data_IF_558924059672
#
_entry.id   IF_558924059672
#
_cell.length_a   1.000
_cell.length_b   1.000
_cell.length_c   1.000
_cell.angle_alpha   90.00
_cell.angle_beta   90.00
_cell.angle_gamma   90.00
#
_symmetry.space_group_name_H-M   'P 1'
#
loop_
_entity.id
_entity.type
_entity.pdbx_description
1 polymer ?
#
# COMPACT_ATOMS: atom_id res chain seq x y z
N UNK A 1 15.60 -1.66 -14.78
CA UNK A 1 16.70 -1.97 -15.45
C UNK A 1 17.60 -2.37 -14.96
N UNK A 2 18.39 -3.59 -15.87
CA UNK A 2 20.12 -3.45 -15.35
C UNK A 2 20.75 -2.11 -15.53
N UNK A 3 21.61 -1.69 -15.10
CA UNK A 3 22.55 -0.71 -15.17
C UNK A 3 24.07 -1.30 -14.79
N UNK A 4 24.70 -1.67 -15.55
CA UNK A 4 26.26 -1.88 -15.10
C UNK A 4 27.07 -0.44 -15.17
N UNK A 5 27.22 -0.34 -13.85
CA UNK A 5 28.19 0.76 -12.95
C UNK A 5 29.56 0.03 -13.44
N UNK A 6 30.45 0.89 -14.08
CA UNK A 6 32.52 0.56 -13.38
C UNK A 6 32.02 1.33 -12.31
N UNK A 7 32.89 0.82 -11.26
CA UNK A 7 33.53 1.59 -10.49
C UNK A 7 35.30 1.01 -10.27
N UNK A 8 36.13 2.02 -10.48
CA UNK A 8 37.53 2.24 -10.98
C UNK A 8 37.97 0.81 -11.16
N UNK A 9 38.79 0.24 -10.29
CA UNK A 9 39.74 -0.96 -10.22
C UNK A 9 38.78 -2.27 -9.85
N UNK A 10 37.46 -2.21 -9.39
CA UNK A 10 36.65 -3.57 -8.74
C UNK A 10 35.71 -4.16 -9.53
N UNK A 11 35.67 -5.08 -9.71
CA UNK A 11 34.22 -5.65 -10.65
C UNK A 11 32.81 -5.27 -10.89
N UNK A 12 32.80 -5.15 -12.17
CA UNK A 12 31.68 -5.04 -12.72
C UNK A 12 30.46 -5.16 -11.65
N UNK A 13 29.49 -4.47 -10.95
CA UNK A 13 28.24 -4.14 -10.32
C UNK A 13 26.99 -3.72 -11.35
N UNK A 14 25.89 -4.62 -10.89
CA UNK A 14 24.71 -4.26 -11.31
C UNK A 14 24.17 -3.51 -10.81
N UNK A 15 23.70 -2.24 -11.05
CA UNK A 15 22.44 -1.06 -10.14
C UNK A 15 21.57 -1.75 -10.40
N UNK A 16 20.36 -2.48 -10.09
CA UNK A 16 19.45 -1.96 -10.34
C UNK A 16 18.31 -0.91 -10.61
N UNK A 17 17.99 -0.56 -11.30
CA UNK A 17 17.06 1.23 -11.41
C UNK A 17 15.69 0.37 -11.53
N UNK A 18 14.80 0.95 -10.37
CA UNK A 18 13.14 0.58 -10.41
C UNK A 18 12.31 1.64 -11.66
N UNK A 19 11.84 0.95 -12.54
CA UNK A 19 10.94 2.38 -13.42
C UNK A 19 9.25 1.85 -12.38
N UNK A 20 8.69 2.92 -12.48
CA UNK A 20 7.30 3.01 -12.15
C UNK A 20 7.28 3.05 -10.38
N UNK A 21 6.08 2.24 -9.40
CA UNK A 21 5.99 2.77 -8.61
C UNK A 21 6.89 2.11 -7.45
N UNK A 22 7.89 2.68 -5.87
CA UNK A 22 8.91 2.05 -4.99
C UNK A 22 8.08 0.86 -4.68
N UNK A 23 6.84 0.99 -4.35
CA UNK A 23 5.70 -0.46 -4.35
C UNK A 23 5.94 -1.54 -4.89
N UNK A 24 5.70 -1.03 -5.96
CA UNK A 24 5.98 -2.66 -6.88
C UNK A 24 7.58 -3.02 -7.31
N UNK A 25 8.15 -1.95 -7.01
CA UNK A 25 10.01 -2.60 -7.32
C UNK A 25 10.06 -3.27 -5.99
N UNK A 26 9.95 -3.20 -5.41
CA UNK A 26 10.25 -4.02 -3.71
C UNK A 26 8.94 -5.11 -4.32
N UNK A 27 7.89 -5.70 -4.00
CA UNK A 27 7.46 -6.36 -4.86
C UNK A 27 8.51 -7.73 -5.59
N UNK A 28 8.67 -6.53 -6.74
CA UNK A 28 9.47 -7.36 -7.74
C UNK A 28 10.85 -8.06 -7.34
N UNK A 29 11.59 -7.25 -6.52
CA UNK A 29 12.81 -7.58 -5.75
C UNK A 29 12.47 -8.59 -4.93
N UNK A 30 11.30 -8.69 -4.30
CA UNK A 30 10.93 -9.86 -3.34
C UNK A 30 10.80 -11.28 -4.13
N UNK A 31 10.06 -10.92 -5.10
CA UNK A 31 10.14 -11.94 -6.08
C UNK A 31 11.17 -12.91 -6.54
N UNK A 32 12.30 -11.64 -7.06
CA UNK A 32 13.42 -12.30 -7.56
C UNK A 32 14.09 -12.82 -6.54
N UNK A 33 14.30 -12.60 -5.39
CA UNK A 33 14.82 -13.57 -4.11
C UNK A 33 14.44 -14.25 -3.78
N UNK A 34 13.25 -14.84 -4.10
CA UNK A 34 12.69 -15.68 -3.82
C UNK A 34 12.69 -16.82 -4.61
N UNK A 35 13.61 -16.71 -6.18
CA UNK A 35 14.08 -17.36 -7.18
C UNK A 35 12.99 -17.24 -8.05
N UNK A 36 11.96 -16.08 -8.16
CA UNK A 36 11.15 -15.81 -9.01
C UNK A 36 11.73 -15.06 -9.98
N UNK A 37 12.19 -14.92 -11.54
CA UNK A 37 12.13 -14.12 -12.19
C UNK A 37 11.10 -13.33 -13.64
N UNK A 38 10.59 -11.92 -13.18
CA UNK A 38 9.71 -11.63 -13.83
C UNK A 38 9.72 -11.73 -15.53
N UNK A 39 10.88 -11.88 -16.04
CA UNK A 39 11.20 -11.89 -17.55
C UNK A 39 10.48 -13.88 -17.81
N UNK A 40 10.76 -14.50 -16.64
CA UNK A 40 10.23 -15.89 -17.01
C UNK A 40 8.79 -15.87 -16.79
N UNK A 41 8.52 -15.08 -15.76
CA UNK A 41 6.34 -15.30 -15.56
C UNK A 41 6.31 -14.45 -16.39
N UNK A 42 6.74 -13.51 -17.35
CA UNK A 42 6.00 -13.18 -19.10
C UNK A 42 6.29 -14.21 -19.86
N UNK A 43 6.72 -14.93 -20.06
CA UNK A 43 7.31 -16.24 -21.19
C UNK A 43 6.27 -17.21 -20.55
N UNK A 44 5.28 -16.80 -19.25
CA UNK A 44 4.27 -18.33 -18.61
C UNK A 44 3.55 -17.99 -18.76
N UNK A 45 2.70 -16.65 -18.53
CA UNK A 45 1.59 -15.84 -18.76
C UNK A 45 0.92 -15.05 -19.84
N UNK A 46 -0.14 -15.17 -20.39
CA UNK A 46 -0.40 -13.74 -21.09
C UNK A 46 -1.62 -12.93 -20.51
N UNK A 47 -1.30 -11.60 -20.03
CA UNK A 47 -2.31 -10.74 -19.89
C UNK A 47 -3.21 -10.38 -20.70
N UNK A 48 -4.44 -10.88 -20.15
CA UNK A 48 -5.84 -10.56 -20.60
C UNK A 48 -6.38 -9.41 -20.33
N UNK A 49 -6.09 -8.98 -19.37
CA UNK A 49 -6.73 -7.33 -18.34
C UNK A 49 -6.25 -7.26 -17.12
N UNK A 50 -6.08 -5.66 -17.29
CA UNK A 50 -5.54 -5.28 -16.01
C UNK A 50 -6.95 -3.93 -15.60
N UNK A 51 -6.69 -4.19 -14.64
CA UNK A 51 -7.62 -3.12 -13.59
C UNK A 51 -6.99 -2.59 -13.13
N UNK A 52 -5.94 -1.43 -13.48
CA UNK A 52 -5.46 -0.40 -12.67
C UNK A 52 -5.65 0.01 -11.27
N UNK A 53 -4.49 0.17 -10.26
CA UNK A 53 -4.72 0.80 -9.07
C UNK A 53 -5.64 2.36 -9.00
N UNK A 54 -6.65 2.66 -8.59
CA UNK A 54 -6.94 4.11 -8.02
C UNK A 54 -6.97 4.25 -6.89
N UNK A 55 -7.24 5.53 -6.22
CA UNK A 55 -7.00 5.80 -4.71
C UNK A 55 -8.44 5.99 -4.39
N UNK A 56 -9.61 5.59 -5.40
CA UNK A 56 -11.41 4.92 -4.71
C UNK A 56 -10.99 3.71 -4.38
N UNK A 57 -10.96 2.90 -4.96
CA UNK A 57 -10.71 1.31 -4.93
C UNK A 57 -9.43 1.04 -4.06
N UNK A 58 -8.29 1.77 -4.04
CA UNK A 58 -7.55 0.90 -3.17
C UNK A 58 -6.49 -0.24 -3.56
N UNK A 59 -6.79 -0.97 -4.53
CA UNK A 59 -6.17 -1.92 -5.27
C UNK A 59 -6.31 -2.02 -6.73
N UNK A 60 -5.47 -3.10 -7.20
CA UNK A 60 -5.70 -4.09 -8.93
C UNK A 60 -5.75 -4.79 -9.09
N UNK A 61 -6.01 -5.26 -10.31
CA UNK A 61 -6.13 -7.02 -10.62
C UNK A 61 -5.50 -7.26 -11.73
N UNK A 62 -4.90 -8.21 -11.57
CA UNK A 62 -4.07 -8.80 -13.01
C UNK A 62 -5.23 -10.10 -13.57
N UNK A 63 -5.99 -9.87 -14.84
CA UNK A 63 -6.17 -10.98 -15.44
C UNK A 63 -4.75 -11.79 -16.10
N UNK A 64 -4.52 -13.19 -16.26
CA UNK A 64 -3.91 -13.82 -17.16
C UNK A 64 -4.00 -15.37 -17.46
N UNK A 65 -3.97 -15.86 -18.43
CA UNK A 65 -4.17 -16.90 -18.52
C UNK A 65 -2.69 -17.78 -18.61
N UNK A 66 -2.07 -19.27 -18.55
CA UNK A 66 -0.89 -19.84 -18.61
C UNK A 66 -1.39 -20.24 -19.54
N UNK A 67 0.37 -19.95 -20.41
CA UNK A 67 0.67 -20.15 -22.02
C UNK A 67 0.41 -21.73 -22.66
N UNK A 68 0.65 -22.58 -21.43
CA UNK A 68 0.82 -24.00 -21.52
C UNK A 68 -0.85 -24.22 -21.16
N UNK A 69 -2.02 -23.78 -20.95
CA UNK A 69 -2.98 -24.29 -20.47
C UNK A 69 -4.27 -22.97 -21.11
N UNK A 70 -4.58 -22.55 -21.70
CA UNK A 70 -5.22 -21.07 -21.81
C UNK A 70 -6.61 -21.32 -21.82
N UNK A 71 -6.98 -22.38 -20.98
CA UNK A 71 -8.61 -22.46 -20.46
C UNK A 71 -8.14 -22.10 -18.99
N UNK A 72 -7.58 -22.07 -18.44
CA UNK A 72 -7.08 -21.48 -17.26
C UNK A 72 -7.22 -20.21 -17.19
N UNK A 73 -7.83 -19.63 -16.09
CA UNK A 73 -7.97 -18.09 -16.18
C UNK A 73 -8.01 -17.85 -14.44
N UNK A 74 -6.79 -16.33 -14.67
CA UNK A 74 -6.75 -16.54 -13.29
C UNK A 74 -6.30 -15.11 -12.98
N UNK A 75 -7.44 -14.60 -11.94
CA UNK A 75 -6.94 -12.99 -11.79
C UNK A 75 -6.78 -13.23 -10.20
N UNK A 76 -5.61 -12.22 -10.59
CA UNK A 76 -4.28 -12.20 -9.29
C UNK A 76 -4.75 -10.77 -8.78
N UNK A 77 -5.38 -10.13 -7.80
CA UNK A 77 -5.63 -8.89 -7.21
C UNK A 77 -4.39 -8.53 -5.81
N UNK A 78 -4.06 -7.26 -5.80
CA UNK A 78 -3.12 -6.88 -4.64
C UNK A 78 -3.65 -5.32 -4.49
N UNK A 79 -4.13 -5.36 -3.17
CA UNK A 79 -4.34 -3.95 -2.75
C UNK A 79 -4.22 -3.28 -0.93
N UNK A 80 -4.66 -2.56 -0.89
CA UNK A 80 -4.76 -2.28 0.87
C UNK A 80 -5.87 -3.29 1.69
N UNK A 81 -5.43 -3.71 2.91
CA UNK A 81 -5.80 -5.01 3.41
C UNK A 81 -7.33 -4.91 3.51
N UNK A 82 -7.96 -3.70 4.06
CA UNK A 82 -9.75 -3.83 4.03
C UNK A 82 -9.80 -3.72 2.81
N UNK A 83 -9.39 -4.02 1.63
CA UNK A 83 -10.10 -3.70 0.18
C UNK A 83 -9.93 -5.20 -0.58
N UNK A 84 -8.80 -6.07 -0.20
CA UNK A 84 -8.49 -7.22 -0.54
C UNK A 84 -9.39 -8.09 0.43
N UNK A 85 -9.46 -7.88 1.84
CA UNK A 85 -9.98 -8.86 2.60
C UNK A 85 -11.79 -8.67 3.05
N UNK A 86 -12.08 -7.08 1.87
CA UNK A 86 -13.86 -6.97 1.82
C UNK A 86 -13.97 -8.09 0.76
N UNK A 87 -13.30 -8.37 -0.53
CA UNK A 87 -13.83 -8.86 -1.27
C UNK A 87 -13.37 -10.52 -1.58
N UNK A 88 -12.52 -11.02 -0.37
CA UNK A 88 -12.11 -12.18 -0.35
C UNK A 88 -13.34 -13.21 0.47
N UNK A 89 -13.74 -14.29 -0.22
CA UNK A 89 -14.88 -15.08 0.89
C UNK A 89 -13.64 -16.27 1.27
N UNK A 90 -12.86 -16.69 0.72
CA UNK A 90 -11.93 -18.01 0.91
C UNK A 90 -10.39 -17.17 1.43
N UNK A 91 -9.91 -18.28 1.58
CA UNK A 91 -8.30 -18.19 2.57
C UNK A 91 -7.62 -19.92 1.73
N UNK A 92 -6.51 -19.47 1.22
CA UNK A 92 -5.54 -20.56 1.41
C UNK A 92 -4.50 -20.76 2.27
N UNK A 93 -4.63 -21.74 2.85
CA UNK A 93 -3.95 -22.18 3.92
C UNK A 93 -3.31 -23.79 3.75
N UNK A 94 -1.56 -23.73 3.30
CA UNK A 94 -1.19 -25.22 2.99
C UNK A 94 -1.64 -25.53 1.94
N UNK A 95 -2.26 -25.26 1.13
CA UNK A 95 -2.53 -25.72 -0.30
C UNK A 95 -4.04 -26.19 -0.30
N UNK A 96 -4.63 -25.49 0.72
CA UNK A 96 -6.31 -25.90 1.15
C UNK A 96 -7.28 -24.68 1.04
N UNK A 97 -7.87 -24.35 0.50
CA UNK A 97 -9.04 -23.46 0.06
C UNK A 97 -9.71 -23.96 1.55
N UNK A 98 -10.06 -22.40 2.16
CA UNK A 98 -11.31 -23.12 3.22
C UNK A 98 -11.98 -21.30 3.34
N UNK A 99 -12.94 -21.21 4.10
CA UNK A 99 -13.84 -19.95 4.08
C UNK A 99 -12.88 -18.96 5.19
N UNK A 100 -13.26 -17.82 4.89
CA UNK A 100 -12.12 -16.75 5.31
C UNK A 100 -13.44 -16.24 6.33
N UNK A 101 -13.42 -16.86 7.65
CA UNK A 101 -14.39 -16.80 8.58
C UNK A 101 -13.71 -15.19 9.07
N UNK A 102 -14.47 -14.77 9.98
CA UNK A 102 -14.30 -13.34 10.70
C UNK A 102 -13.61 -13.59 11.86
N UNK A 103 -13.07 -14.87 12.41
CA UNK A 103 -12.49 -15.33 13.45
C UNK A 103 -10.82 -15.11 12.49
N UNK A 104 -10.90 -15.77 11.21
CA UNK A 104 -9.67 -15.58 10.82
C UNK A 104 -9.06 -14.53 10.06
N UNK A 105 -10.32 -13.31 9.49
CA UNK A 105 -9.95 -11.92 9.60
C UNK A 105 -9.32 -11.31 10.41
N UNK A 106 -9.88 -11.31 11.44
CA UNK A 106 -9.44 -10.32 13.07
C UNK A 106 -8.39 -10.90 13.07
N UNK A 107 -7.91 -12.27 13.33
CA UNK A 107 -6.42 -12.84 13.96
C UNK A 107 -5.36 -12.18 12.23
N UNK A 108 -5.81 -12.47 11.16
CA UNK A 108 -4.95 -11.36 10.17
C UNK A 108 -4.58 -9.77 10.25
N UNK A 109 -5.85 -9.54 10.52
CA UNK A 109 -5.93 -7.94 10.88
C UNK A 109 -5.27 -7.46 12.24
N UNK A 110 -4.98 -8.19 13.00
CA UNK A 110 -3.81 -7.86 14.12
C UNK A 110 -2.98 -8.35 13.89
N UNK A 111 -2.37 -9.28 12.91
CA UNK A 111 -1.03 -9.31 12.54
C UNK A 111 -0.60 -8.02 11.72
N UNK A 112 -1.46 -7.61 10.67
CA UNK A 112 -1.19 -6.32 10.08
C UNK A 112 -0.92 -5.02 10.68
N UNK A 113 -1.52 -4.60 11.64
CA UNK A 113 -1.79 -3.94 12.84
C UNK A 113 -0.26 -4.12 13.46
N UNK A 114 -0.18 -5.23 13.99
CA UNK A 114 1.35 -4.94 14.56
C UNK A 114 2.51 -4.87 13.71
N UNK A 115 2.57 -4.81 12.42
CA UNK A 115 3.62 -4.75 11.03
C UNK A 115 3.33 -3.04 11.05
N UNK A 116 2.14 -2.54 11.43
CA UNK A 116 1.84 -0.57 10.87
C UNK A 116 2.37 -0.30 11.90
N UNK A 117 2.11 -0.63 13.31
CA UNK A 117 3.13 -0.23 14.71
C UNK A 117 4.34 -0.26 14.80
N UNK A 118 5.15 -1.03 13.99
CA UNK A 118 6.18 -1.13 13.50
C UNK A 118 7.10 -0.27 12.47
N UNK A 119 6.13 0.95 11.62
CA UNK A 119 5.98 1.39 11.13
C UNK A 119 6.63 0.96 9.19
N UNK A 120 5.85 -0.47 9.30
CA UNK A 120 5.61 -1.06 7.71
C UNK A 120 4.31 -1.19 7.06
N UNK A 121 4.72 -0.66 5.99
CA UNK A 121 3.62 -0.44 5.01
C UNK A 121 2.98 -1.73 4.45
N UNK A 122 2.02 -2.33 4.69
CA UNK A 122 1.58 -3.63 4.25
C UNK A 122 0.27 -3.38 3.34
N UNK A 123 0.88 -4.68 2.28
CA UNK A 123 -0.27 -4.95 1.07
C UNK A 123 -0.68 -6.13 1.23
N UNK A 124 -2.14 -6.42 0.87
CA UNK A 124 -2.74 -7.68 0.98
C UNK A 124 -2.81 -8.36 -0.24
N UNK A 125 -2.49 -9.63 -0.50
CA UNK A 125 -2.49 -10.08 -2.01
C UNK A 125 -3.81 -11.61 -2.04
N UNK A 126 -4.33 -11.37 -3.16
CA UNK A 126 -5.43 -12.86 -3.16
C UNK A 126 -5.58 -12.93 -4.53
N UNK A 127 -5.91 -14.08 -4.97
CA UNK A 127 -6.71 -14.87 -6.65
C UNK A 127 -8.05 -15.02 -6.94
N UNK A 128 -8.05 -15.28 -7.79
CA UNK A 128 -9.59 -16.29 -8.22
C UNK A 128 -9.23 -17.14 -9.43
N UNK A 129 -9.78 -18.34 -9.77
CA UNK A 129 -9.89 -19.21 -10.62
C UNK A 129 -11.07 -18.54 -11.39
N UNK A 130 -11.22 -18.26 -12.54
CA UNK A 130 -12.26 -17.58 -13.34
C UNK A 130 -12.95 -18.72 -13.98
N UNK A 131 -12.17 -19.81 -14.60
CA UNK A 131 -12.10 -20.08 -15.59
C UNK A 131 -12.70 -19.88 -16.96
N UNK A 132 -13.54 -19.15 -17.04
CA UNK A 132 -13.82 -18.10 -18.55
C UNK A 132 -13.60 -16.94 -17.81
N UNK A 133 -12.70 -15.85 -18.78
CA UNK A 133 -13.26 -14.30 -18.96
C UNK A 133 -13.40 -14.39 -20.35
N UNK A 134 -15.21 -13.48 -19.83
CA UNK A 134 -15.76 -12.68 -20.94
C UNK A 134 -14.98 -11.06 -20.11
N UNK A 135 -15.10 -10.03 -20.99
CA UNK A 135 -14.62 -8.65 -20.47
C UNK A 135 -15.78 -8.30 -19.69
N UNK A 136 -15.79 -8.29 -18.35
CA UNK A 136 -16.71 -7.98 -17.52
C UNK A 136 -16.38 -6.85 -16.81
N UNK A 137 -17.61 -6.29 -16.25
CA UNK A 137 -16.74 -5.04 -14.83
C UNK A 137 -16.43 -5.30 -14.13
N UNK A 138 -15.13 -4.74 -13.23
CA UNK A 138 -14.28 -4.86 -12.05
C UNK A 138 -14.91 -5.75 -10.85
N UNK A 139 -16.01 -4.67 -10.49
CA UNK A 139 -16.83 -5.25 -9.37
C UNK A 139 -17.47 -6.81 -9.94
N UNK A 140 -17.15 -7.67 -11.03
CA UNK A 140 -18.21 -8.17 -10.89
C UNK A 140 -17.25 -10.01 -10.85
N UNK A 141 -15.13 -9.20 -10.87
CA UNK A 141 -14.39 -9.88 -11.68
C UNK A 141 -13.52 -9.99 -9.60
N UNK A 142 -13.86 -8.72 -8.77
CA UNK A 142 -13.20 -8.29 -7.64
C UNK A 142 -14.35 -8.64 -6.88
N UNK A 143 -14.45 -9.92 -6.08
CA UNK A 143 -15.64 -10.54 -5.49
C UNK A 143 -15.14 -12.26 -5.78
N UNK A 144 -15.27 -12.60 -4.27
CA UNK A 144 -15.49 -13.99 -3.82
C UNK A 144 -13.61 -14.47 -3.98
N UNK A 145 -12.74 -13.31 -3.67
CA UNK A 145 -11.34 -13.86 -3.70
C UNK A 145 -10.90 -15.26 -3.01
N UNK A 146 -9.85 -15.58 -3.18
CA UNK A 146 -9.30 -16.68 -2.49
C UNK A 146 -7.98 -15.80 -1.77
N UNK A 147 -7.81 -15.52 -0.28
CA UNK A 147 -6.72 -14.44 0.19
C UNK A 147 -6.06 -15.36 0.18
N UNK A 148 -4.63 -15.13 -0.19
CA UNK A 148 -3.25 -15.72 0.20
C UNK A 148 -2.22 -15.13 0.86
N UNK A 149 -2.27 -13.97 1.78
CA UNK A 149 -1.36 -13.19 2.25
C UNK A 149 -1.38 -11.96 2.18
N UNK A 150 -0.43 -11.40 3.22
CA UNK A 150 0.12 -10.17 2.80
C UNK A 150 1.72 -9.98 3.07
N UNK A 151 2.06 -8.82 2.85
CA UNK A 151 3.43 -8.52 2.60
C UNK A 151 3.62 -7.04 3.19
N UNK A 152 4.61 -6.84 4.17
CA UNK A 152 5.30 -5.90 4.63
C UNK A 152 6.17 -5.30 4.23
N UNK A 153 6.80 -3.81 3.71
CA UNK A 153 6.71 -3.05 2.91
C UNK A 153 7.64 -2.01 4.05
N UNK A 154 8.98 -2.21 4.03
CA UNK A 154 9.43 -0.43 4.78
C UNK A 154 9.96 0.05 3.55
N UNK A 155 9.18 1.48 4.47
CA UNK A 155 9.35 2.41 3.64
C UNK A 155 9.96 3.81 4.17
N UNK A 156 11.14 3.98 4.88
CA UNK A 156 11.76 4.59 5.85
C UNK A 156 11.54 6.05 5.29
N UNK A 157 11.61 7.10 6.15
CA UNK A 157 11.92 8.37 5.98
C UNK A 157 13.07 8.46 5.09
N UNK A 158 13.40 9.72 4.26
CA UNK A 158 14.16 10.43 3.90
C UNK A 158 15.07 10.69 4.47
N UNK A 159 16.54 10.67 4.78
CA UNK A 159 17.70 11.20 5.40
C UNK A 159 17.59 12.56 4.99
N UNK A 160 17.61 13.29 6.45
CA UNK A 160 17.60 14.57 6.06
C UNK A 160 16.07 15.25 6.99
N UNK A 161 14.97 14.64 6.47
CA UNK A 161 13.51 14.70 6.46
C UNK A 161 13.37 14.93 8.36
N UNK A 162 13.89 14.52 8.78
CA UNK A 162 14.04 14.55 10.82
C UNK A 162 14.14 16.13 10.93
N UNK A 163 15.94 16.65 10.53
CA UNK A 163 16.59 17.65 10.62
C UNK A 163 15.56 19.03 10.21
N UNK A 164 14.95 18.61 9.10
CA UNK A 164 13.80 19.56 8.38
C UNK A 164 12.70 20.03 8.87
N UNK A 165 12.57 18.83 9.90
CA UNK A 165 11.12 19.00 10.63
C UNK A 165 11.70 19.99 11.99
N UNK A 166 12.79 19.61 12.34
CA UNK A 166 13.39 20.14 13.52
C UNK A 166 13.72 21.72 13.32
N UNK A 167 14.28 22.20 11.87
CA UNK A 167 13.93 23.47 11.55
C UNK A 167 12.85 23.77 11.36
N UNK A 168 12.08 23.86 10.83
CA UNK A 168 11.00 23.85 10.74
C UNK A 168 9.79 24.23 12.35
N UNK A 169 10.07 23.49 13.18
CA UNK A 169 9.32 23.89 14.79
C UNK A 169 10.30 24.90 15.48
N UNK A 170 11.31 24.73 15.33
CA UNK A 170 12.47 25.83 15.90
C UNK A 170 12.17 27.32 15.03
N UNK A 171 11.99 27.61 14.03
CA UNK A 171 11.07 28.65 13.63
C UNK A 171 9.77 28.63 13.53
N UNK A 172 9.01 28.15 14.82
CA UNK A 172 7.87 28.10 14.54
C UNK A 172 6.46 27.44 14.32
N UNK A 173 6.76 26.97 13.07
CA UNK A 173 6.04 26.46 12.31
C UNK A 173 5.50 25.04 12.91
N UNK A 174 4.11 24.79 12.48
CA UNK A 174 3.40 23.46 12.59
C UNK A 174 3.41 23.02 11.53
N UNK A 175 4.32 21.53 11.66
CA UNK A 175 4.18 20.30 10.61
C UNK A 175 3.80 20.03 10.93
N UNK A 176 2.61 19.34 9.74
CA UNK A 176 1.17 18.04 9.51
C UNK A 176 1.99 17.23 8.72
N UNK A 177 1.46 15.91 9.23
CA UNK A 177 1.38 14.74 8.10
C UNK A 177 0.31 14.71 7.11
N UNK A 178 0.04 14.35 6.08
CA UNK A 178 -0.99 13.93 5.07
C UNK A 178 -0.80 12.84 4.05
N UNK A 179 -1.49 11.99 4.41
CA UNK A 179 -0.79 10.72 3.85
C UNK A 179 -1.98 9.54 3.62
N UNK A 180 -1.72 8.88 2.57
CA UNK A 180 -2.87 8.05 2.05
C UNK A 180 -2.50 6.70 2.83
N UNK A 181 -1.84 6.90 3.77
CA UNK A 181 -1.22 5.62 4.43
C UNK A 181 -2.06 5.13 5.49
N UNK A 182 -2.11 3.64 6.13
CA UNK A 182 -2.66 3.50 7.55
C UNK A 182 -2.35 4.07 8.89
N UNK A 183 -3.68 4.36 9.46
CA UNK A 183 -3.23 5.51 10.25
C UNK A 183 -2.21 5.07 11.37
N UNK A 184 -2.15 4.10 11.97
CA UNK A 184 -0.94 3.37 13.05
C UNK A 184 0.70 2.99 12.01
N UNK A 185 0.80 2.91 10.81
CA UNK A 185 2.12 2.98 10.08
C UNK A 185 2.29 4.89 9.79
N UNK A 186 1.34 5.56 9.78
CA UNK A 186 1.59 7.20 9.28
C UNK A 186 2.36 7.67 11.00
N UNK A 187 1.46 7.25 12.30
CA UNK A 187 1.47 7.93 13.21
C UNK A 187 3.01 7.21 13.58
N UNK A 188 3.69 6.14 13.53
CA UNK A 188 4.74 5.63 13.48
C UNK A 188 6.35 6.23 12.82
N UNK A 189 5.63 6.65 11.54
CA UNK A 189 6.42 7.35 10.54
C UNK A 189 6.13 8.81 11.19
N UNK A 190 5.56 9.31 11.75
CA UNK A 190 5.14 10.54 12.03
C UNK A 190 6.14 10.84 13.01
N UNK A 191 6.07 9.79 14.09
CA UNK A 191 6.46 10.35 15.55
C UNK A 191 8.23 9.78 15.39
N UNK A 192 8.91 9.11 14.32
CA UNK A 192 10.27 9.09 14.27
C UNK A 192 10.78 10.44 13.37
N UNK A 193 10.24 11.10 12.49
CA UNK A 193 10.42 12.25 11.87
C UNK A 193 10.32 13.22 12.97
N UNK A 194 9.65 13.32 13.73
CA UNK A 194 9.34 14.33 15.12
C UNK A 194 8.08 15.41 14.51
N UNK A 195 6.95 14.79 13.89
CA UNK A 195 5.75 15.10 13.34
C UNK A 195 4.99 15.39 14.58
N UNK A 196 4.91 14.16 15.69
CA UNK A 196 4.03 13.20 16.08
C UNK A 196 4.43 13.52 17.43
N UNK A 197 3.46 13.89 18.84
CA UNK A 197 3.95 14.13 20.03
C UNK A 197 3.00 13.54 20.51
N UNK A 198 3.06 12.84 21.83
CA UNK A 198 2.55 12.39 23.31
C UNK A 198 0.87 13.28 23.02
N UNK A 199 -0.28 12.91 23.18
CA UNK A 199 -0.97 13.80 22.95
C UNK A 199 -2.17 14.12 21.29
N UNK A 200 -0.76 14.33 20.58
CA UNK A 200 -1.60 14.42 19.26
C UNK A 200 -2.14 13.48 18.56
N UNK A 201 -3.06 14.13 17.87
CA UNK A 201 -4.39 13.43 17.32
C UNK A 201 -4.17 13.35 15.80
N UNK A 202 -4.42 11.82 15.70
CA UNK A 202 -4.38 11.10 14.43
C UNK A 202 -5.87 10.94 13.72
N UNK A 203 -6.11 11.29 12.44
CA UNK A 203 -7.82 11.44 11.92
C UNK A 203 -7.68 11.31 10.67
N UNK A 204 -8.55 10.50 10.64
CA UNK A 204 -8.90 9.41 9.79
C UNK A 204 -9.14 10.11 8.21
N UNK A 205 -9.16 10.28 7.16
CA UNK A 205 -9.63 11.20 5.71
C UNK A 205 -11.30 10.76 6.21
N UNK A 206 -12.12 10.12 6.30
CA UNK A 206 -13.21 9.99 6.47
C UNK A 206 -13.65 10.60 7.35
N UNK A 207 -12.93 11.42 8.42
CA UNK A 207 -13.66 12.24 9.85
C UNK A 207 -13.27 13.25 9.58
N UNK A 208 -12.46 14.04 8.58
CA UNK A 208 -11.83 15.09 8.46
C UNK A 208 -13.63 16.12 8.33
N UNK A 209 -14.22 15.96 7.38
CA UNK A 209 -15.74 16.44 7.00
C UNK A 209 -16.44 16.94 8.41
N UNK A 210 -16.24 15.90 9.47
CA UNK A 210 -16.80 16.02 10.70
C UNK A 210 -15.71 16.49 11.90
N UNK A 211 -14.68 16.59 11.34
CA UNK A 211 -13.91 17.43 12.62
C UNK A 211 -14.09 19.07 12.74
N UNK A 212 -14.69 19.49 14.63
CA UNK A 212 -14.53 20.68 15.07
C UNK A 212 -13.30 21.29 14.70
N UNK A 213 -13.42 22.61 13.91
CA UNK A 213 -12.80 23.48 14.19
C UNK A 213 -11.36 23.79 15.05
N UNK A 214 -12.04 23.60 16.40
CA UNK A 214 -11.10 23.42 17.42
C UNK A 214 -10.10 22.32 17.52
N UNK A 215 -10.30 21.39 16.97
CA UNK A 215 -9.14 20.29 17.25
C UNK A 215 -8.22 19.83 16.07
N UNK A 216 -9.03 20.77 14.98
CA UNK A 216 -7.60 21.08 14.11
C UNK A 216 -6.42 21.32 14.33
N UNK A 217 -6.36 21.96 15.29
CA UNK A 217 -4.89 22.84 16.26
C UNK A 217 -4.39 21.58 16.91
N UNK A 218 -4.84 20.02 16.90
CA UNK A 218 -4.34 19.16 17.85
C UNK A 218 -3.90 18.23 16.97
N UNK A 219 -4.49 18.16 15.69
CA UNK A 219 -4.30 17.07 14.40
C UNK A 219 -2.56 17.18 14.18
N UNK A 220 -1.77 16.07 13.88
CA UNK A 220 -0.60 16.38 13.59
C UNK A 220 -0.66 15.16 12.27
N UNK A 221 -1.58 14.19 12.07
CA UNK A 221 -1.13 12.98 11.05
C UNK A 221 -2.37 13.27 10.55
N UNK A 222 -3.28 13.32 9.17
CA UNK A 222 -4.12 12.66 8.65
C UNK A 222 -3.79 11.78 7.67
N UNK A 223 -4.51 10.50 7.88
CA UNK A 223 -4.21 9.17 7.35
C UNK A 223 -4.84 8.99 6.34
N UNK A 224 -4.88 7.93 5.79
CA UNK A 224 -6.24 7.34 4.74
C UNK A 224 -6.62 8.67 3.81
N UNK A 225 -6.38 9.90 3.70
CA UNK A 225 -6.83 10.79 2.98
C UNK A 225 -6.57 10.86 1.40
N UNK A 226 -7.98 11.04 0.90
CA UNK A 226 -8.24 11.22 -0.54
C UNK A 226 -7.70 12.19 -1.03
N UNK A 227 -7.58 12.17 -2.67
CA UNK A 227 -7.10 13.93 -3.03
C UNK A 227 -7.60 15.14 -2.89
N UNK A 228 -9.37 14.78 -2.70
CA UNK A 228 -10.26 15.82 -2.51
C UNK A 228 -10.53 16.35 -1.03
N UNK A 229 -9.56 15.63 0.12
CA UNK A 229 -9.50 16.38 1.49
C UNK A 229 -8.48 17.04 1.96
N UNK A 230 -7.54 16.79 0.53
CA UNK A 230 -6.06 17.68 0.94
C UNK A 230 -6.91 19.05 0.99
N UNK A 231 -7.99 19.47 -0.04
CA UNK A 231 -8.24 20.97 0.03
C UNK A 231 -8.61 21.38 1.35
N UNK A 232 -9.81 20.46 0.90
CA UNK A 232 -10.47 20.79 2.82
C UNK A 232 -9.52 21.26 4.43
N UNK A 233 -8.62 20.08 4.38
CA UNK A 233 -7.70 20.31 5.24
C UNK A 233 -6.92 21.96 5.01
N UNK A 234 -6.22 21.92 4.08
CA UNK A 234 -5.88 23.36 3.65
C UNK A 234 -6.47 24.54 3.71
N UNK A 235 -7.95 24.40 3.18
CA UNK A 235 -8.64 25.60 3.80
C UNK A 235 -9.32 25.51 5.17
N UNK A 236 -9.18 24.53 5.82
CA UNK A 236 -9.47 25.02 7.42
C UNK A 236 -8.13 25.01 8.00
N UNK A 237 -7.19 25.18 7.85
CA UNK A 237 -6.01 26.14 8.15
C UNK A 237 -5.79 27.46 7.71
N UNK A 238 -6.39 27.90 6.70
CA UNK A 238 -6.45 28.67 5.68
C UNK A 238 -7.60 29.75 6.73
N UNK A 239 -8.60 29.71 7.34
CA UNK A 239 -9.51 30.14 7.71
C UNK A 239 -9.33 30.44 9.14
N UNK A 240 -8.46 29.72 9.58
CA UNK A 240 -7.52 30.01 10.97
C UNK A 240 -6.68 30.70 11.16
N UNK A 241 -6.18 31.13 9.79
CA UNK A 241 -4.97 32.22 9.67
C UNK A 241 -3.25 31.40 9.88
N UNK A 242 -3.30 30.10 9.71
CA UNK A 242 -2.46 28.84 9.97
C UNK A 242 -1.28 28.77 8.87
N UNK A 243 -1.68 29.25 7.55
CA UNK A 243 -1.27 28.99 5.78
C UNK A 243 -0.96 30.34 5.33
#
# INVERSE_FOLDING_TARGET
ENIKVHLGDIKEKTIRRALGSPTEAALLVLAEKAGFSPDDLKKKYKILAEFSFSSEVKRMTTICSPLDNEHEILGFSKGAPEKIMEISSQIEIDGEIKDFSKKLKLNINNKIHARAIQGFRTLCIAYQNMGEFDEKPRESIEKDLIFLGFVSIMDPPRIGVKDSVDICKAAGIKVVMVTGDHPATAKTIASEVGIFKDRDLVVEGAEIKQLQHNFFKEVSVFARVEPLDKEIIVRNYQKEDKV
#
